data_IF_643166760483
#
_entry.id   IF_643166760483
#
_cell.length_a   1.000
_cell.length_b   1.000
_cell.length_c   1.000
_cell.angle_alpha   90.00
_cell.angle_beta   90.00
_cell.angle_gamma   90.00
#
_symmetry.space_group_name_H-M   'P 1'
#
loop_
_entity.id
_entity.type
_entity.pdbx_description
1 polymer ?
#
# COMPACT_ATOMS: atom_id res chain seq x y z
N UNK A 1 14.85 -38.38 -29.95
CA UNK A 1 15.77 -38.48 -28.41
C UNK A 1 14.82 -39.54 -27.34
N UNK A 2 15.33 -41.07 -27.40
CA UNK A 2 15.88 -42.10 -26.47
C UNK A 2 14.71 -41.87 -25.78
N UNK A 3 13.15 -42.36 -26.07
CA UNK A 3 12.01 -42.38 -25.60
C UNK A 3 11.68 -41.00 -24.94
N UNK A 4 11.91 -39.59 -24.93
CA UNK A 4 11.78 -38.43 -24.43
C UNK A 4 10.91 -37.61 -25.13
N UNK A 5 10.36 -37.91 -26.55
CA UNK A 5 9.87 -37.06 -27.84
C UNK A 5 8.42 -36.63 -26.99
N UNK A 6 8.01 -37.00 -26.29
CA UNK A 6 6.71 -36.02 -25.42
C UNK A 6 6.83 -35.85 -24.20
N UNK A 7 7.83 -35.41 -23.55
CA UNK A 7 7.92 -35.10 -22.09
C UNK A 7 8.25 -33.36 -22.27
N UNK A 8 7.71 -32.66 -21.63
CA UNK A 8 7.68 -30.95 -21.48
C UNK A 8 9.03 -31.04 -21.71
N UNK A 9 9.29 -29.72 -22.28
CA UNK A 9 10.44 -29.09 -23.01
C UNK A 9 11.81 -30.29 -23.24
N UNK A 10 11.40 -31.33 -23.69
CA UNK A 10 12.33 -31.78 -24.08
C UNK A 10 12.74 -31.07 -26.02
N UNK A 11 12.30 -30.48 -26.53
CA UNK A 11 12.66 -29.52 -27.67
C UNK A 11 13.78 -28.50 -27.12
N UNK A 12 14.07 -28.31 -25.98
CA UNK A 12 15.10 -27.60 -26.01
C UNK A 12 16.46 -28.35 -25.60
N UNK A 13 16.39 -29.81 -25.54
CA UNK A 13 17.53 -30.41 -25.36
C UNK A 13 17.87 -30.94 -26.90
N UNK A 14 19.30 -30.51 -27.23
CA UNK A 14 19.86 -30.45 -28.42
C UNK A 14 21.11 -31.08 -27.99
N UNK A 15 21.91 -31.65 -29.04
CA UNK A 15 23.50 -32.32 -28.65
C UNK A 15 23.48 -33.38 -29.40
N UNK A 16 25.29 -33.44 -29.48
CA UNK A 16 25.69 -34.72 -30.41
C UNK A 16 26.31 -35.34 -28.90
N UNK A 17 26.72 -36.89 -29.33
CA UNK A 17 27.09 -37.36 -28.31
C UNK A 17 28.15 -38.34 -28.48
N UNK A 18 29.59 -38.52 -29.15
CA UNK A 18 30.77 -39.23 -29.52
C UNK A 18 30.57 -40.52 -28.57
N UNK A 19 30.65 -42.14 -29.09
CA UNK A 19 30.63 -43.45 -28.46
C UNK A 19 31.55 -44.28 -29.03
N UNK A 20 32.58 -43.91 -28.60
CA UNK A 20 33.12 -44.91 -29.41
C UNK A 20 33.26 -46.59 -29.07
N UNK A 21 32.89 -46.87 -28.53
CA UNK A 21 32.92 -48.38 -27.95
C UNK A 21 31.35 -48.56 -28.93
N UNK A 22 30.77 -48.27 -29.63
CA UNK A 22 29.88 -48.68 -30.75
C UNK A 22 30.56 -48.77 -31.74
N UNK A 23 31.96 -48.27 -32.31
CA UNK A 23 32.49 -48.30 -32.96
C UNK A 23 33.77 -49.59 -33.31
N UNK A 24 34.41 -49.74 -32.01
CA UNK A 24 35.53 -50.56 -31.53
C UNK A 24 35.48 -51.92 -31.48
N UNK A 25 34.04 -52.52 -30.61
CA UNK A 25 33.40 -53.61 -30.30
C UNK A 25 33.23 -54.36 -31.21
N UNK A 26 33.51 -55.66 -31.04
CA UNK A 26 32.96 -56.97 -31.65
C UNK A 26 31.86 -57.35 -30.89
N UNK A 27 30.43 -57.30 -31.93
CA UNK A 27 29.63 -57.01 -30.53
C UNK A 27 28.60 -58.51 -31.75
N UNK A 28 27.96 -59.53 -31.43
CA UNK A 28 26.74 -60.78 -31.84
C UNK A 28 25.95 -60.46 -32.64
N UNK A 29 25.86 -58.86 -32.33
CA UNK A 29 24.33 -57.99 -32.91
C UNK A 29 24.75 -57.47 -32.88
N UNK A 30 24.57 -56.29 -34.68
CA UNK A 30 25.68 -55.13 -35.10
C UNK A 30 24.97 -53.71 -34.32
N UNK A 31 25.39 -53.07 -33.78
CA UNK A 31 24.98 -51.48 -32.74
C UNK A 31 23.90 -50.53 -33.91
N UNK A 32 24.10 -51.01 -35.21
CA UNK A 32 23.31 -49.96 -36.29
C UNK A 32 22.83 -51.05 -37.16
N UNK A 33 21.38 -50.53 -36.63
CA UNK A 33 20.82 -50.81 -37.81
C UNK A 33 20.92 -51.01 -39.47
N UNK A 34 21.03 -51.86 -40.37
CA UNK A 34 21.00 -52.49 -41.83
C UNK A 34 20.49 -51.21 -43.00
N UNK A 35 19.29 -50.59 -42.18
CA UNK A 35 18.55 -50.28 -43.21
C UNK A 35 19.58 -48.48 -43.94
N UNK A 36 20.47 -48.32 -43.62
CA UNK A 36 21.65 -46.96 -43.74
C UNK A 36 21.04 -45.97 -43.32
N UNK A 37 20.15 -46.58 -42.38
CA UNK A 37 19.47 -44.82 -41.57
C UNK A 37 20.29 -44.59 -40.22
N UNK A 38 21.20 -45.09 -40.09
CA UNK A 38 22.32 -45.20 -38.91
C UNK A 38 21.52 -44.90 -37.44
N UNK A 39 20.19 -45.65 -37.49
CA UNK A 39 19.80 -45.86 -36.69
C UNK A 39 20.11 -46.92 -35.64
N UNK A 40 20.31 -46.92 -34.27
CA UNK A 40 20.57 -47.82 -33.28
C UNK A 40 19.62 -48.64 -33.29
N UNK A 41 20.13 -50.01 -32.97
CA UNK A 41 19.81 -51.29 -32.83
C UNK A 41 19.42 -51.65 -31.44
N UNK A 42 18.08 -51.75 -31.07
CA UNK A 42 17.38 -51.53 -29.43
C UNK A 42 17.27 -53.27 -29.22
N UNK A 43 17.37 -53.99 -30.68
CA UNK A 43 17.95 -55.40 -29.76
C UNK A 43 19.23 -55.77 -29.06
N UNK A 44 20.06 -54.89 -29.69
CA UNK A 44 21.69 -54.69 -28.75
C UNK A 44 21.66 -54.71 -27.46
N UNK A 45 21.60 -55.82 -26.00
CA UNK A 45 21.92 -55.20 -25.30
C UNK A 45 22.77 -53.80 -24.55
N UNK A 46 23.68 -53.51 -24.97
CA UNK A 46 24.62 -52.89 -24.86
C UNK A 46 24.22 -51.31 -25.40
N UNK A 47 23.68 -51.45 -26.31
CA UNK A 47 22.89 -50.01 -27.07
C UNK A 47 21.43 -49.28 -26.56
N UNK A 48 21.05 -50.90 -25.60
CA UNK A 48 19.97 -50.39 -24.57
C UNK A 48 20.15 -49.76 -23.30
N UNK A 49 21.30 -50.43 -22.64
CA UNK A 49 22.23 -49.94 -21.38
C UNK A 49 22.52 -48.25 -21.56
N UNK A 50 23.21 -48.26 -22.93
CA UNK A 50 23.62 -47.40 -22.98
C UNK A 50 21.95 -46.25 -23.49
N UNK A 51 21.60 -45.98 -24.17
CA UNK A 51 20.08 -45.20 -24.48
C UNK A 51 19.61 -45.26 -22.98
N UNK A 52 19.52 -46.35 -22.35
CA UNK A 52 18.85 -45.69 -21.06
C UNK A 52 19.60 -44.98 -19.52
N UNK A 53 21.24 -45.48 -19.86
CA UNK A 53 22.15 -43.68 -19.46
C UNK A 53 21.69 -42.92 -19.52
N UNK A 54 21.72 -42.10 -21.21
CA UNK A 54 21.35 -41.22 -21.79
C UNK A 54 20.35 -40.52 -21.71
N UNK A 55 19.16 -41.73 -21.51
CA UNK A 55 17.49 -41.01 -21.25
C UNK A 55 17.67 -40.82 -19.47
N UNK A 56 18.56 -41.27 -18.29
CA UNK A 56 18.98 -41.06 -17.20
C UNK A 56 19.35 -39.65 -16.97
N UNK A 57 20.74 -39.47 -17.85
CA UNK A 57 21.15 -38.04 -17.71
C UNK A 57 20.50 -37.02 -18.37
N UNK A 58 19.51 -37.13 -19.49
CA UNK A 58 18.97 -36.50 -19.90
C UNK A 58 17.38 -35.94 -18.78
N UNK A 59 16.97 -36.94 -18.73
CA UNK A 59 15.56 -36.46 -17.33
C UNK A 59 16.30 -35.51 -16.28
N UNK A 60 17.81 -35.90 -16.05
CA UNK A 60 17.97 -34.94 -14.98
C UNK A 60 18.29 -33.59 -15.26
N UNK A 61 18.77 -33.20 -16.56
CA UNK A 61 19.03 -32.33 -16.99
C UNK A 61 17.44 -30.94 -17.69
N UNK A 62 16.27 -32.26 -17.62
CA UNK A 62 15.60 -31.86 -18.10
C UNK A 62 14.42 -31.12 -16.85
N UNK A 63 14.63 -31.94 -15.70
CA UNK A 63 14.35 -31.88 -14.34
C UNK A 63 14.61 -30.43 -13.80
N UNK A 64 16.08 -30.08 -14.23
CA UNK A 64 16.76 -28.87 -13.95
C UNK A 64 15.81 -27.77 -14.84
N UNK A 65 15.61 -27.44 -15.97
CA UNK A 65 15.25 -26.65 -17.03
C UNK A 65 13.96 -26.30 -16.61
N UNK A 66 12.73 -27.59 -15.89
CA UNK A 66 11.75 -27.60 -15.54
C UNK A 66 11.39 -26.56 -14.14
N UNK A 67 12.68 -27.10 -13.59
CA UNK A 67 12.35 -26.43 -11.71
C UNK A 67 13.12 -24.60 -12.13
N UNK A 68 14.09 -24.35 -12.94
CA UNK A 68 14.46 -23.36 -13.45
C UNK A 68 13.29 -22.37 -14.29
N UNK A 69 12.08 -23.08 -15.10
CA UNK A 69 11.27 -21.89 -15.72
C UNK A 69 10.17 -22.20 -14.50
N UNK A 70 10.09 -23.29 -13.52
CA UNK A 70 8.86 -22.99 -12.37
C UNK A 70 9.53 -21.86 -11.80
N UNK A 71 10.74 -21.51 -11.16
CA UNK A 71 11.40 -20.65 -10.44
C UNK A 71 10.91 -19.04 -11.31
N UNK A 72 11.06 -19.22 -12.36
CA UNK A 72 11.17 -17.65 -12.85
C UNK A 72 9.52 -17.32 -13.42
N UNK A 73 8.84 -18.64 -13.70
CA UNK A 73 7.23 -18.26 -13.59
C UNK A 73 6.75 -17.56 -12.45
N UNK A 74 7.33 -18.01 -10.77
CA UNK A 74 6.65 -18.14 -9.85
C UNK A 74 7.11 -16.45 -9.13
N UNK A 75 8.73 -16.24 -10.03
CA UNK A 75 9.11 -14.75 -9.50
C UNK A 75 8.62 -13.96 -10.42
N UNK A 76 7.57 -14.24 -11.57
CA UNK A 76 7.42 -12.89 -12.34
C UNK A 76 5.61 -13.07 -11.81
N UNK A 77 5.46 -13.99 -11.30
CA UNK A 77 3.92 -14.10 -10.94
C UNK A 77 4.04 -12.89 -9.76
N UNK A 78 5.25 -13.51 -8.56
CA UNK A 78 5.33 -12.97 -6.96
C UNK A 78 5.55 -10.83 -7.37
N UNK A 79 6.38 -10.94 -8.60
CA UNK A 79 6.52 -9.27 -9.09
C UNK A 79 4.92 -8.89 -9.54
N UNK A 80 3.97 -9.48 -10.31
CA UNK A 80 3.18 -8.96 -11.19
C UNK A 80 2.05 -8.96 -9.49
N UNK A 81 1.46 -10.21 -9.01
CA UNK A 81 1.43 -9.34 -7.77
C UNK A 81 1.80 -8.39 -6.24
N UNK A 82 3.21 -8.26 -6.32
CA UNK A 82 3.25 -7.13 -6.13
C UNK A 82 3.25 -5.93 -6.31
N UNK A 83 2.89 -5.72 -7.36
CA UNK A 83 2.86 -4.32 -8.43
C UNK A 83 1.03 -4.02 -7.80
N UNK A 84 0.58 -5.48 -8.02
CA UNK A 84 -0.90 -5.39 -8.05
C UNK A 84 -1.35 -4.54 -6.86
N UNK A 85 -0.58 -5.46 -5.12
CA UNK A 85 -0.78 -5.16 -4.44
C UNK A 85 -0.22 -3.29 -4.11
N UNK A 86 0.71 -2.69 -4.55
CA UNK A 86 1.37 -1.62 -4.51
C UNK A 86 -0.12 -0.43 -5.35
N UNK A 87 -0.57 -0.84 -6.29
CA UNK A 87 -1.58 -0.41 -7.00
C UNK A 87 -2.92 -0.07 -5.66
N UNK A 88 -3.37 -1.11 -5.56
CA UNK A 88 -4.67 -1.16 -4.41
C UNK A 88 -3.94 -0.12 -3.18
N UNK A 89 -2.66 -0.36 -2.43
CA UNK A 89 -2.22 0.47 -1.28
C UNK A 89 -2.61 1.65 -1.86
N UNK A 90 -1.84 1.96 -2.47
CA UNK A 90 -2.27 3.62 -3.12
C UNK A 90 -3.49 3.99 -3.16
N UNK A 91 -4.48 3.01 -3.58
CA UNK A 91 -5.88 3.79 -3.83
C UNK A 91 -6.38 3.48 -2.41
N UNK A 92 -6.42 2.45 -1.40
CA UNK A 92 -6.69 2.91 -0.37
C UNK A 92 -5.65 3.95 0.86
N UNK A 93 -4.42 3.90 0.72
CA UNK A 93 -3.54 5.02 1.53
C UNK A 93 -4.44 6.75 0.79
N UNK A 94 -4.89 6.80 -0.30
CA UNK A 94 -5.51 8.31 -1.02
C UNK A 94 -6.69 8.38 -0.59
N UNK A 95 -7.79 7.19 0.14
CA UNK A 95 -9.24 7.05 1.21
C UNK A 95 -8.52 7.54 2.39
N UNK A 96 -7.60 6.88 2.85
CA UNK A 96 -7.23 6.97 4.26
C UNK A 96 -7.06 8.49 4.48
N UNK A 97 -6.10 9.21 3.81
CA UNK A 97 -5.69 10.22 4.04
C UNK A 97 -7.00 11.05 4.11
N UNK A 98 -7.86 11.30 3.27
CA UNK A 98 -9.23 12.02 3.16
C UNK A 98 -10.31 11.97 4.42
N UNK A 99 -10.00 10.00 4.73
CA UNK A 99 -10.94 10.51 6.06
C UNK A 99 -10.22 10.38 7.40
N UNK A 100 -8.95 11.52 7.61
CA UNK A 100 -8.02 11.49 8.59
C UNK A 100 -8.50 12.93 8.45
N UNK A 101 -8.32 13.83 6.89
CA UNK A 101 -8.71 14.92 6.92
C UNK A 101 -9.99 15.21 7.22
N UNK A 102 -10.99 14.66 6.62
CA UNK A 102 -12.42 14.90 7.76
C UNK A 102 -12.45 14.67 9.51
N UNK A 103 -12.07 13.44 9.37
CA UNK A 103 -12.06 13.64 11.20
C UNK A 103 -11.21 14.42 11.45
N UNK A 104 -9.94 14.88 11.37
CA UNK A 104 -9.52 16.62 11.67
C UNK A 104 -10.32 17.63 11.49
N UNK A 105 -11.06 17.70 10.55
CA UNK A 105 -11.76 18.70 10.31
C UNK A 105 -13.44 18.72 11.54
N UNK A 106 -13.92 17.43 11.44
CA UNK A 106 -14.87 17.36 12.48
C UNK A 106 -14.61 17.48 13.94
N UNK A 107 -12.84 17.52 14.38
CA UNK A 107 -12.13 17.58 15.29
C UNK A 107 -12.84 19.04 15.64
N UNK A 108 -11.87 19.67 14.67
CA UNK A 108 -11.97 20.64 15.23
C UNK A 108 -13.55 21.95 15.06
N UNK A 109 -14.38 21.33 14.51
CA UNK A 109 -15.75 22.06 14.43
C UNK A 109 -16.56 21.27 15.54
N UNK A 110 -16.02 20.33 16.68
CA UNK A 110 -16.27 19.77 17.97
C UNK A 110 -15.92 20.35 18.71
N UNK A 111 -14.42 20.61 18.74
CA UNK A 111 -14.23 22.13 19.53
C UNK A 111 -14.15 23.05 19.69
N UNK A 112 -14.79 23.84 18.78
CA UNK A 112 -15.00 24.87 17.80
C UNK A 112 -17.03 24.87 19.35
N UNK A 113 -17.46 24.13 18.90
CA UNK A 113 -18.70 23.84 19.93
C UNK A 113 -18.81 23.39 21.42
N UNK A 114 -17.62 22.56 21.57
CA UNK A 114 -17.19 22.18 22.86
C UNK A 114 -16.68 23.30 23.80
N UNK A 115 -16.02 24.26 23.33
CA UNK A 115 -15.95 25.45 24.15
C UNK A 115 -16.90 26.64 24.51
N UNK A 116 -16.88 26.50 25.43
CA UNK A 116 -17.79 27.49 25.96
C UNK A 116 -17.75 28.73 25.20
N UNK A 117 -18.38 29.44 24.34
CA UNK A 117 -18.63 30.62 23.91
C UNK A 117 -18.27 31.43 25.22
N UNK A 118 -17.05 31.65 24.61
CA UNK A 118 -15.69 32.94 25.09
C UNK A 118 -16.72 33.91 24.12
N UNK A 119 -17.73 34.55 24.71
CA UNK A 119 -18.26 35.23 23.70
C UNK A 119 -17.26 36.53 23.12
N UNK A 120 -17.16 36.32 21.73
CA UNK A 120 -16.60 37.20 20.97
C UNK A 120 -17.61 38.00 21.44
N UNK A 121 -17.02 39.35 22.04
CA UNK A 121 -17.77 40.50 23.05
C UNK A 121 -16.97 41.23 21.73
N UNK A 122 -18.05 41.55 20.32
CA UNK A 122 -17.83 42.08 19.61
C UNK A 122 -18.24 43.90 20.24
N UNK A 123 -17.32 44.52 20.13
CA UNK A 123 -17.59 46.32 20.52
C UNK A 123 -18.88 46.65 19.46
N UNK A 124 -18.99 47.97 19.43
CA UNK A 124 -20.71 49.08 18.93
C UNK A 124 -19.51 48.97 17.44
N UNK A 125 -18.52 48.61 17.37
CA UNK A 125 -17.65 49.04 15.90
C UNK A 125 -17.56 47.76 15.19
N UNK A 126 -18.20 46.69 16.30
CA UNK A 126 -17.46 45.32 15.18
C UNK A 126 -16.65 44.64 14.49
N UNK A 127 -15.61 45.08 15.28
CA UNK A 127 -13.98 44.97 15.26
C UNK A 127 -13.43 43.32 16.41
N UNK A 128 -13.03 42.47 16.44
CA UNK A 128 -12.48 41.60 17.17
C UNK A 128 -11.60 41.54 18.02
N UNK A 129 -11.33 41.54 19.66
CA UNK A 129 -11.13 41.56 20.33
C UNK A 129 -9.78 40.43 20.36
N UNK A 130 -8.48 40.95 20.63
CA UNK A 130 -7.63 39.64 20.60
C UNK A 130 -7.71 38.97 21.80
N UNK A 131 -7.80 37.64 22.09
CA UNK A 131 -8.44 36.72 23.21
C UNK A 131 -7.68 36.66 24.41
N UNK A 132 -8.11 36.51 25.40
CA UNK A 132 -7.92 36.04 26.40
C UNK A 132 -6.73 35.07 26.97
N UNK A 133 -5.59 35.10 27.10
CA UNK A 133 -4.38 34.05 27.26
C UNK A 133 -3.29 34.39 28.34
N UNK A 134 -3.39 33.96 29.60
CA UNK A 134 -2.79 34.45 30.48
C UNK A 134 -1.53 34.59 30.72
N UNK A 135 -0.98 34.83 29.29
CA UNK A 135 0.73 35.09 29.31
C UNK A 135 0.76 36.28 28.76
N UNK A 136 1.65 37.28 29.49
CA UNK A 136 1.73 38.61 29.59
C UNK A 136 2.57 38.87 27.80
N UNK A 137 1.85 39.64 26.99
CA UNK A 137 2.51 40.25 26.23
C UNK A 137 3.81 41.28 26.51
N UNK A 138 4.72 41.05 25.43
CA UNK A 138 6.52 41.68 25.56
C UNK A 138 6.08 43.22 25.61
N UNK A 139 4.94 43.32 24.63
CA UNK A 139 4.42 44.99 23.65
C UNK A 139 2.98 44.99 23.83
N UNK A 140 2.93 46.63 23.73
CA UNK A 140 1.62 46.94 23.74
C UNK A 140 1.95 48.05 22.36
N UNK A 141 1.12 48.22 21.76
CA UNK A 141 1.05 49.49 20.72
C UNK A 141 0.48 50.59 21.89
N UNK A 142 1.29 51.24 21.63
CA UNK A 142 0.98 52.87 22.17
C UNK A 142 0.86 53.87 21.12
N UNK A 143 -0.17 53.62 20.43
CA UNK A 143 -1.12 54.54 19.53
C UNK A 143 -2.23 55.77 20.29
N UNK A 144 -1.69 56.78 20.41
CA UNK A 144 -3.16 57.61 20.27
C UNK A 144 -4.62 57.06 20.08
N UNK A 145 -5.65 57.18 20.61
CA UNK A 145 -6.44 56.48 20.10
C UNK A 145 -6.76 57.73 19.38
N UNK A 146 -7.34 57.16 18.17
CA UNK A 146 -7.59 58.61 16.85
C UNK A 146 -8.68 59.76 17.56
N UNK A 147 -7.55 60.99 17.54
CA UNK A 147 -8.28 62.02 17.91
C UNK A 147 -10.48 62.02 17.09
N UNK A 148 -11.19 62.35 17.93
CA UNK A 148 -12.38 62.54 16.56
C UNK A 148 -12.26 64.21 16.19
N UNK A 149 -12.24 64.06 14.62
CA UNK A 149 -11.53 65.29 14.17
C UNK A 149 -12.33 66.77 14.29
N UNK A 150 -12.23 67.47 15.09
CA UNK A 150 -13.00 68.49 15.33
C UNK A 150 -11.93 69.59 16.35
N UNK A 151 -11.97 70.75 15.06
CA UNK A 151 -11.14 71.73 14.96
C UNK A 151 -11.55 72.52 15.72
N UNK A 152 -9.96 73.30 16.71
CA UNK A 152 -9.83 73.81 17.48
C UNK A 152 -10.35 74.05 19.05
N UNK A 153 -9.07 75.30 19.50
CA UNK A 153 -9.59 75.36 21.07
C UNK A 153 -8.44 74.36 22.39
N UNK A 154 -7.13 74.41 21.74
CA UNK A 154 -6.13 74.23 23.51
C UNK A 154 -4.95 74.91 23.26
N UNK A 155 -4.34 75.88 23.80
CA UNK A 155 -2.81 76.38 22.98
C UNK A 155 -1.76 74.85 23.53
N UNK A 156 -0.84 75.25 22.31
CA UNK A 156 0.45 74.18 21.93
C UNK A 156 1.17 74.52 23.32
N UNK A 157 1.00 73.69 24.29
CA UNK A 157 1.41 73.49 25.48
C UNK A 157 3.34 72.94 25.35
N UNK A 158 4.37 73.85 26.40
CA UNK A 158 5.83 73.39 25.84
C UNK A 158 5.73 72.42 25.88
N UNK A 159 7.00 71.94 24.60
CA UNK A 159 7.10 70.13 24.40
C UNK A 159 8.35 70.49 24.62
N UNK A 160 8.23 69.52 26.12
CA UNK A 160 9.48 69.74 27.25
C UNK A 160 9.51 67.87 27.10
N UNK A 161 8.99 67.08 26.41
CA UNK A 161 9.38 65.55 26.50
C UNK A 161 9.54 64.92 25.17
N UNK A 162 10.92 64.57 24.98
CA UNK A 162 11.15 63.93 23.76
C UNK A 162 10.39 62.66 23.17
N UNK A 163 9.58 62.71 22.10
CA UNK A 163 8.88 61.71 22.22
C UNK A 163 9.19 60.61 21.46
N UNK A 164 9.27 59.33 22.01
CA UNK A 164 10.05 57.95 21.61
C UNK A 164 9.33 57.71 20.08
N UNK A 165 9.76 57.36 19.55
CA UNK A 165 9.49 56.61 17.94
C UNK A 165 9.76 55.15 18.31
N UNK A 166 9.61 54.04 16.97
CA UNK A 166 8.00 53.64 17.04
C UNK A 166 7.19 53.06 17.85
N UNK A 167 6.14 53.50 17.94
CA UNK A 167 4.86 52.55 18.60
C UNK A 167 4.81 51.14 19.24
N UNK A 168 6.09 51.24 19.95
CA UNK A 168 6.09 49.53 20.79
C UNK A 168 6.51 49.86 22.23
N UNK A 169 5.54 50.09 23.12
CA UNK A 169 5.84 50.03 24.61
C UNK A 169 6.13 48.31 25.31
N UNK A 170 6.71 48.65 26.21
CA UNK A 170 6.59 47.12 27.30
C UNK A 170 5.13 46.86 28.11
N UNK A 171 4.44 46.05 27.26
CA UNK A 171 2.95 45.90 27.45
C UNK A 171 2.53 45.22 28.73
N UNK A 172 1.63 45.26 29.85
CA UNK A 172 1.20 44.53 30.71
C UNK A 172 0.02 43.73 30.92
N UNK A 173 -0.30 43.40 29.60
CA UNK A 173 -1.83 43.39 29.04
C UNK A 173 -1.53 41.29 28.76
N UNK A 174 -1.85 40.89 29.67
CA UNK A 174 -2.51 39.15 29.58
C UNK A 174 -3.18 39.47 27.85
N UNK A 175 -2.55 37.89 27.32
CA UNK A 175 -2.32 38.39 25.85
C UNK A 175 -1.66 36.78 25.02
N UNK A 176 -1.82 35.72 24.67
CA UNK A 176 -0.64 34.96 24.47
C UNK A 176 -0.79 34.58 22.92
N UNK A 177 -0.02 35.08 22.75
CA UNK A 177 0.12 34.43 20.84
C UNK A 177 0.43 32.91 21.15
N UNK A 178 -0.94 32.52 20.26
CA UNK A 178 -0.80 30.65 19.70
C UNK A 178 -0.14 30.22 19.56
N UNK A 179 0.88 29.51 20.22
CA UNK A 179 2.15 29.52 20.01
C UNK A 179 2.16 28.21 18.66
N UNK A 180 1.99 28.85 17.71
CA UNK A 180 2.37 27.71 16.15
C UNK A 180 3.72 27.14 16.63
N UNK A 181 3.71 26.13 17.24
CA UNK A 181 4.73 25.36 16.76
C UNK A 181 5.32 24.83 16.01
N UNK A 182 6.30 26.09 15.49
CA UNK A 182 7.41 25.83 14.70
C UNK A 182 7.84 24.11 14.38
N UNK A 183 7.40 23.05 13.64
CA UNK A 183 7.85 21.74 14.47
C UNK A 183 6.43 20.98 14.41
N UNK A 184 5.34 21.24 13.67
CA UNK A 184 4.38 19.80 13.62
C UNK A 184 5.32 19.24 12.83
N UNK A 185 5.85 18.27 13.19
CA UNK A 185 6.40 16.90 13.30
C UNK A 185 5.44 16.33 12.00
N UNK A 186 5.57 16.21 10.91
CA UNK A 186 4.80 15.99 9.82
C UNK A 186 4.41 14.12 10.20
N UNK A 187 3.05 14.19 10.56
CA UNK A 187 2.90 12.57 11.31
C UNK A 187 3.26 12.07 10.49
N UNK A 188 3.88 11.21 10.86
CA UNK A 188 3.82 9.98 10.07
C UNK A 188 2.29 9.26 9.51
N UNK A 189 2.24 9.61 8.59
CA UNK A 189 0.33 9.42 8.03
C UNK A 189 0.81 7.49 8.17
N UNK A 190 -0.76 7.25 8.56
CA UNK A 190 -0.01 5.77 8.83
C UNK A 190 -0.54 5.07 7.17
N UNK A 191 0.19 4.47 6.63
CA UNK A 191 0.20 3.97 5.25
C UNK A 191 0.06 2.28 5.42
N UNK A 192 -1.08 2.14 5.05
CA UNK A 192 -1.47 0.61 4.99
C UNK A 192 -0.40 -0.09 3.09
N UNK A 193 -0.18 -1.20 4.00
CA UNK A 193 0.06 -2.04 2.98
C UNK A 193 -0.63 -2.88 2.47
N UNK A 194 -0.37 -3.88 1.35
CA UNK A 194 -1.29 -4.97 1.14
C UNK A 194 -0.04 -6.05 0.36
N UNK A 195 -0.44 -7.25 1.39
CA UNK A 195 0.83 -8.15 0.45
C UNK A 195 -0.49 -9.78 0.62
N UNK A 196 0.48 -10.23 -0.90
CA UNK A 196 -0.22 -11.72 -1.14
C UNK A 196 0.00 -12.69 0.07
N UNK A 197 -0.49 -13.62 0.42
CA UNK A 197 0.44 -14.81 0.78
C UNK A 197 -0.85 -16.13 0.90
N UNK A 198 0.53 -17.08 0.63
CA UNK A 198 -0.39 -18.41 0.35
C UNK A 198 -0.62 -18.79 1.88
N UNK A 199 -1.30 -19.60 2.17
CA UNK A 199 -2.15 -19.90 3.10
C UNK A 199 -2.25 -21.15 3.67
N UNK A 200 -3.46 -21.15 4.31
CA UNK A 200 -4.57 -22.05 3.77
C UNK A 200 -5.79 -22.02 3.38
N UNK A 201 -6.62 -23.08 2.49
CA UNK A 201 -7.64 -22.85 1.96
C UNK A 201 -8.55 -23.22 3.58
N UNK A 202 -8.52 -23.15 4.51
CA UNK A 202 -9.57 -23.48 6.09
C UNK A 202 -9.15 -21.86 6.86
N UNK A 203 -8.20 -21.00 6.00
CA UNK A 203 -7.95 -19.75 6.91
C UNK A 203 -8.74 -18.78 6.59
N UNK A 204 -9.39 -17.60 6.89
CA UNK A 204 -9.92 -16.60 6.20
C UNK A 204 -9.13 -16.47 4.97
N UNK A 205 -10.08 -15.18 4.16
CA UNK A 205 -9.55 -15.01 2.47
C UNK A 205 -8.63 -13.71 3.15
N UNK A 206 -8.91 -13.19 3.70
CA UNK A 206 -7.93 -11.89 4.41
C UNK A 206 -8.01 -11.78 5.93
N UNK A 207 -6.69 -10.73 6.15
CA UNK A 207 -5.91 -10.49 7.76
C UNK A 207 -5.58 -9.33 7.72
N UNK A 208 -6.48 -8.17 8.46
CA UNK A 208 -5.19 -7.38 9.00
C UNK A 208 -4.30 -7.95 10.21
N UNK A 209 -2.71 -6.86 10.06
CA UNK A 209 -2.62 -6.90 11.45
C UNK A 209 -1.96 -5.39 11.70
N UNK A 210 -2.48 -5.40 13.16
CA UNK A 210 -2.55 -4.09 13.55
C UNK A 210 -1.17 -3.34 13.54
N UNK A 211 -0.17 -4.35 14.08
CA UNK A 211 0.82 -3.68 14.09
C UNK A 211 1.71 -3.16 12.99
N UNK A 212 2.04 -4.02 11.84
CA UNK A 212 2.54 -3.81 10.70
C UNK A 212 1.77 -2.76 9.46
N UNK A 213 0.20 -2.68 10.06
CA UNK A 213 -0.79 -2.22 9.10
C UNK A 213 -0.97 -3.02 7.77
N UNK A 214 -0.66 -3.86 8.07
CA UNK A 214 -0.64 -4.73 6.54
C UNK A 214 -1.46 -5.72 6.50
N UNK A 215 -2.54 -5.58 5.17
CA UNK A 215 -3.59 -6.25 5.22
C UNK A 215 -3.23 -7.64 4.21
N UNK A 216 -3.02 -8.75 4.90
CA UNK A 216 -2.58 -9.66 3.98
C UNK A 216 -4.02 -10.47 3.59
N UNK A 217 -3.94 -11.16 2.13
CA UNK A 217 -4.95 -11.68 1.50
C UNK A 217 -4.40 -13.11 0.95
N UNK A 218 -5.35 -14.06 1.30
CA UNK A 218 -5.04 -15.15 1.06
C UNK A 218 -5.14 -15.89 -0.41
N UNK A 219 -4.04 -16.37 -0.86
CA UNK A 219 -4.21 -17.01 -2.08
C UNK A 219 -4.90 -18.39 -2.41
N UNK A 220 -4.92 -18.93 -1.67
CA UNK A 220 -5.20 -20.22 -1.10
C UNK A 220 -6.69 -20.54 -0.90
N UNK A 221 -7.61 -19.60 0.02
CA UNK A 221 -8.86 -18.91 -0.24
C UNK A 221 -9.62 -19.62 -1.42
N UNK A 222 -10.33 -20.50 -1.27
CA UNK A 222 -11.64 -21.36 -2.16
C UNK A 222 -12.02 -20.12 -3.30
N UNK A 223 -12.62 -19.12 -2.78
CA UNK A 223 -12.84 -18.63 -3.96
C UNK A 223 -12.17 -17.65 -4.60
N UNK A 224 -10.87 -17.14 -3.75
CA UNK A 224 -9.79 -16.41 -4.84
C UNK A 224 -9.14 -17.41 -5.42
N UNK A 225 -8.69 -18.71 -5.16
CA UNK A 225 -8.24 -19.55 -5.92
C UNK A 225 -8.99 -20.64 -7.08
N UNK A 226 -9.89 -20.14 -6.65
CA UNK A 226 -11.39 -20.75 -7.98
C UNK A 226 -11.18 -19.69 -9.24
N UNK A 227 -11.35 -18.65 -8.47
CA UNK A 227 -11.24 -17.39 -9.74
C UNK A 227 -9.87 -17.14 -10.57
N UNK A 228 -8.78 -17.64 -9.84
CA UNK A 228 -7.27 -17.46 -10.35
C UNK A 228 -7.19 -18.42 -11.30
N UNK A 229 -8.06 -19.32 -11.27
CA UNK A 229 -7.68 -20.69 -11.76
C UNK A 229 -9.20 -20.65 -13.36
N UNK A 230 -10.26 -19.77 -13.04
CA UNK A 230 -10.65 -19.50 -14.27
C UNK A 230 -10.40 -18.66 -14.99
N UNK A 231 -9.27 -17.93 -14.79
CA UNK A 231 -8.54 -16.63 -15.24
C UNK A 231 -7.13 -17.02 -15.69
N UNK A 232 -7.09 -18.70 -15.91
CA UNK A 232 -6.20 -18.85 -16.89
C UNK A 232 -4.65 -19.21 -15.98
N UNK A 233 -4.75 -19.35 -14.36
CA UNK A 233 -3.92 -18.81 -13.47
C UNK A 233 -2.60 -17.56 -13.89
N UNK A 234 -3.45 -16.28 -14.51
CA UNK A 234 -3.03 -15.28 -14.78
C UNK A 234 -3.64 -14.06 -13.93
N UNK A 235 -2.60 -13.33 -13.03
CA UNK A 235 -2.78 -11.91 -11.97
C UNK A 235 -3.76 -11.36 -12.87
N UNK A 236 -3.51 -11.25 -13.77
CA UNK A 236 -4.17 -9.78 -14.92
C UNK A 236 -5.78 -10.53 -15.29
N UNK A 237 -6.21 -10.92 -14.89
CA UNK A 237 -7.42 -12.02 -15.15
C UNK A 237 -8.32 -10.81 -14.37
N UNK A 238 -9.37 -10.18 -15.16
CA UNK A 238 -10.74 -9.16 -14.44
C UNK A 238 -11.30 -9.98 -13.20
N UNK A 239 -11.77 -11.48 -13.41
CA UNK A 239 -12.68 -11.97 -11.99
C UNK A 239 -12.05 -12.26 -11.07
N UNK A 240 -10.28 -12.30 -11.44
CA UNK A 240 -9.49 -12.09 -10.08
C UNK A 240 -9.29 -10.99 -8.93
N UNK A 241 -8.81 -10.26 -9.89
CA UNK A 241 -8.68 -8.61 -9.69
C UNK A 241 -10.04 -7.96 -9.12
N UNK A 242 -11.01 -8.43 -9.65
CA UNK A 242 -12.46 -7.97 -9.25
C UNK A 242 -12.63 -8.52 -7.62
N UNK A 243 -12.37 -10.14 -7.49
CA UNK A 243 -12.62 -10.67 -6.44
C UNK A 243 -11.45 -10.09 -5.07
N UNK A 244 -9.86 -9.71 -5.49
CA UNK A 244 -8.67 -9.24 -4.80
C UNK A 244 -9.38 -8.33 -3.92
N UNK A 245 -9.97 -7.38 -5.01
CA UNK A 245 -10.22 -5.18 -4.28
C UNK A 245 -11.75 -5.75 -3.92
N UNK A 246 -12.45 -6.55 -3.80
CA UNK A 246 -13.56 -6.40 -3.32
C UNK A 246 -12.69 -7.12 -1.74
N UNK A 247 -12.25 -7.98 -1.75
CA UNK A 247 -11.72 -8.54 -0.63
C UNK A 247 -10.65 -7.52 -0.08
N UNK A 248 -9.66 -6.67 -0.52
CA UNK A 248 -9.10 -5.84 0.10
C UNK A 248 -9.75 -4.34 0.85
N UNK A 249 -11.35 -4.28 -0.21
CA UNK A 249 -11.63 -3.32 0.23
C UNK A 249 -12.64 -3.63 1.96
N UNK A 250 -12.99 -4.55 1.90
CA UNK A 250 -13.83 -5.22 3.33
C UNK A 250 -12.65 -5.01 4.22
N UNK A 251 -11.50 -5.73 3.89
CA UNK A 251 -10.18 -5.99 5.13
C UNK A 251 -10.06 -4.64 5.66
N UNK A 252 -9.69 -3.19 4.28
CA UNK A 252 -9.77 -2.37 4.98
C UNK A 252 -10.60 -1.10 5.51
N UNK A 253 -12.15 -1.62 5.78
CA UNK A 253 -13.14 -0.89 5.83
C UNK A 253 -13.04 -1.60 7.20
N UNK A 254 -12.56 -2.85 7.44
CA UNK A 254 -12.63 -3.37 9.38
C UNK A 254 -11.14 -2.82 10.13
N UNK A 255 -10.04 -2.75 8.69
CA UNK A 255 -8.91 -2.23 9.79
C UNK A 255 -9.06 -1.00 10.48
N UNK A 256 -9.95 0.24 9.44
CA UNK A 256 -9.77 1.42 9.86
C UNK A 256 -10.79 1.42 11.16
N UNK A 257 -11.48 0.61 11.10
CA UNK A 257 -12.81 0.62 12.23
C UNK A 257 -11.92 0.28 13.97
N UNK A 258 -11.09 -1.00 13.45
CA UNK A 258 -10.22 -1.26 14.60
C UNK A 258 -9.41 -0.04 14.76
N UNK A 259 -8.61 0.38 14.36
CA UNK A 259 -7.74 1.76 14.24
C UNK A 259 -8.45 3.04 14.93
N UNK A 260 -9.85 2.77 14.58
CA UNK A 260 -10.69 4.69 15.46
C UNK A 260 -11.31 3.49 16.80
N UNK A 261 -11.01 2.84 16.96
CA UNK A 261 -11.44 1.89 18.45
C UNK A 261 -9.95 1.82 19.47
N UNK A 262 -9.53 1.82 18.53
CA UNK A 262 -8.09 1.76 19.46
C UNK A 262 -7.58 3.62 19.41
N UNK A 263 -8.45 4.21 18.92
CA UNK A 263 -7.91 5.78 19.37
C UNK A 263 -9.27 6.50 20.07
N UNK A 264 -10.42 5.85 20.37
CA UNK A 264 -12.14 6.40 20.20
C UNK A 264 -11.98 5.56 21.32
N UNK A 265 -12.57 5.61 22.97
CA UNK A 265 -12.84 4.45 24.06
C UNK A 265 -14.35 4.54 23.69
N UNK A 266 -14.97 5.29 23.04
CA UNK A 266 -16.53 5.38 22.93
C UNK A 266 -17.18 5.11 21.81
N UNK A 267 -16.84 4.19 20.83
CA UNK A 267 -17.13 4.05 19.63
C UNK A 267 -18.72 2.97 19.63
N UNK A 268 -19.62 3.50 19.35
CA UNK A 268 -21.09 2.59 19.04
C UNK A 268 -20.75 1.81 18.00
N UNK A 269 -21.52 0.49 17.89
CA UNK A 269 -21.32 -0.48 16.80
C UNK A 269 -22.37 -0.19 15.88
N UNK A 270 -23.18 0.59 16.23
CA UNK A 270 -24.25 0.70 14.82
C UNK A 270 -23.46 1.78 14.11
N UNK A 271 -22.78 2.81 14.89
CA UNK A 271 -22.05 4.26 13.64
C UNK A 271 -20.95 3.24 13.12
N UNK A 272 -19.82 2.02 13.97
CA UNK A 272 -19.74 1.04 13.30
C UNK A 272 -19.56 0.36 11.77
N UNK A 273 -21.06 -0.19 11.68
CA UNK A 273 -21.74 -0.74 10.24
C UNK A 273 -22.26 0.34 9.56
N UNK A 274 -22.39 1.57 10.11
CA UNK A 274 -22.77 2.64 9.00
C UNK A 274 -21.59 2.95 8.77
N UNK A 275 -20.55 3.23 9.35
CA UNK A 275 -18.94 3.21 8.49
C UNK A 275 -18.37 2.46 7.54
N UNK A 276 -18.73 1.11 7.72
CA UNK A 276 -17.96 -0.05 7.27
C UNK A 276 -18.69 0.21 5.67
N UNK A 277 -20.00 -0.04 6.05
CA UNK A 277 -20.46 -0.10 4.37
C UNK A 277 -20.42 1.45 3.67
N UNK A 278 -19.92 2.76 4.62
CA UNK A 278 -19.98 4.06 3.69
C UNK A 278 -18.20 3.85 3.18
N UNK A 279 -17.93 3.07 3.99
CA UNK A 279 -16.02 2.91 3.47
C UNK A 279 -16.10 2.02 2.21
N UNK A 280 -17.37 0.61 1.99
CA UNK A 280 -16.65 -0.31 1.46
C UNK A 280 -17.49 0.30 -0.48
N UNK A 281 -18.60 1.28 0.22
CA UNK A 281 -19.20 1.74 -1.19
C UNK A 281 -18.62 3.11 -1.86
N UNK A 282 -17.76 3.53 -0.78
CA UNK A 282 -16.81 4.22 -1.54
C UNK A 282 -15.87 4.03 -2.29
N UNK A 283 -15.01 3.21 -1.82
CA UNK A 283 -13.48 2.49 -2.26
C UNK A 283 -14.23 1.53 -3.44
N UNK A 284 -15.13 0.68 -3.56
CA UNK A 284 -15.46 -0.05 -4.48
C UNK A 284 -16.21 0.90 -6.20
N UNK A 285 -16.36 1.80 -5.50
CA UNK A 285 -16.44 3.44 -7.00
C UNK A 285 -15.40 3.48 -7.15
N UNK A 286 -14.06 3.98 -6.66
CA UNK A 286 -13.12 4.00 -6.61
C UNK A 286 -12.07 2.94 -7.89
N UNK A 287 -12.34 1.67 -7.30
CA UNK A 287 -11.78 0.70 -8.13
C UNK A 287 -12.77 0.41 -9.15
N UNK A 288 -13.73 0.56 -9.59
CA UNK A 288 -14.55 0.36 -10.62
C UNK A 288 -13.99 1.68 -11.88
N UNK A 289 -13.70 2.90 -11.01
CA UNK A 289 -12.99 3.56 -12.47
C UNK A 289 -11.84 3.37 -13.15
N UNK A 290 -10.76 2.09 -11.86
CA UNK A 290 -9.37 1.80 -12.75
C UNK A 290 -9.42 0.64 -13.12
N UNK A 291 -10.58 -0.39 -12.96
CA UNK A 291 -11.22 -1.58 -13.31
C UNK A 291 -11.59 -1.58 -14.86
#
# INVERSE_FOLDING_TARGET
>A
MAGLEKCDRSEYLFGEVDIPILEEGEWPIPPFDNTRNNTLNRQNPDVVVLLGWIAEELEAVRQILVEREQERRKSQQAKELAEEAKKLAEIINNDFVQLELELELARRVSRRAGKQLTEDILDVSGELWPGDGDVTTQWQETGQPHGSGKRGQNPAGPGDIPRPGPSVSPGDQLGGPKDVKTGSRKRRRAVFSIDYVNETAQKNRSRYDPNTKTIYINLDHPQIASAFKAGGNRTDSRQFRDICYEVAAVEYALAVLSEKNERDEWYNADDALYDVRSIINRITRRFAEIL
#
